data_IF_044440425046
#
_entry.id   IF_044440425046
#
_cell.length_a   1.000
_cell.length_b   1.000
_cell.length_c   1.000
_cell.angle_alpha   90.00
_cell.angle_beta   90.00
_cell.angle_gamma   90.00
#
_symmetry.space_group_name_H-M   'P 1'
#
loop_
_entity.id
_entity.type
_entity.pdbx_description
1 polymer ?
#
# COMPACT_ATOMS: atom_id res chain seq x y z
N UNK A 1 -25.97 -17.65 39.17
CA UNK A 1 -24.27 -16.31 38.95
C UNK A 1 -24.24 -16.10 37.34
N UNK A 2 -24.93 -14.80 37.21
CA UNK A 2 -25.07 -14.28 35.63
C UNK A 2 -23.67 -14.36 35.25
N UNK A 3 -23.76 -14.64 33.93
CA UNK A 3 -23.01 -14.15 32.78
C UNK A 3 -22.44 -12.91 32.79
N UNK A 4 -21.45 -12.40 33.03
CA UNK A 4 -20.79 -11.38 32.12
C UNK A 4 -20.99 -11.35 31.05
N UNK A 5 -22.16 -10.59 30.19
CA UNK A 5 -21.89 -10.79 28.79
C UNK A 5 -20.71 -9.62 28.67
N UNK A 6 -19.17 -10.00 28.11
CA UNK A 6 -18.20 -8.73 28.09
C UNK A 6 -18.37 -8.00 26.74
N UNK A 7 -19.25 -7.06 26.65
CA UNK A 7 -19.28 -5.79 26.08
C UNK A 7 -17.89 -5.63 25.53
N UNK A 8 -17.50 -5.90 24.08
CA UNK A 8 -16.66 -5.60 23.27
C UNK A 8 -16.64 -4.69 22.59
N UNK A 9 -15.89 -3.73 22.87
CA UNK A 9 -16.19 -2.00 21.89
C UNK A 9 -16.13 -2.47 20.36
N UNK A 10 -17.56 -2.19 19.37
CA UNK A 10 -17.26 -2.41 18.41
C UNK A 10 -16.14 -1.96 17.47
N UNK A 11 -15.36 -0.80 18.13
CA UNK A 11 -14.05 -0.54 17.10
C UNK A 11 -12.91 -1.22 17.29
N UNK A 12 -13.13 -2.39 18.65
CA UNK A 12 -11.74 -3.36 18.29
C UNK A 12 -12.06 -4.58 17.31
N UNK A 13 -13.53 -4.61 17.28
CA UNK A 13 -13.90 -5.62 15.91
C UNK A 13 -13.75 -4.81 14.53
N UNK A 14 -13.71 -3.65 14.34
CA UNK A 14 -12.81 -3.06 13.23
C UNK A 14 -11.76 -3.12 12.89
N UNK A 15 -10.82 -2.33 14.08
CA UNK A 15 -9.78 -2.69 13.48
C UNK A 15 -9.30 -4.11 13.49
N UNK A 16 -9.62 -5.29 14.09
CA UNK A 16 -9.07 -6.72 13.47
C UNK A 16 -9.61 -7.01 12.18
N UNK A 17 -10.50 -6.20 11.24
CA UNK A 17 -11.51 -6.66 10.55
C UNK A 17 -10.24 -6.62 9.19
N UNK A 18 -9.28 -7.88 8.27
CA UNK A 18 -8.82 -7.52 7.34
C UNK A 18 -9.26 -6.60 6.31
N UNK A 19 -10.34 -6.31 5.88
CA UNK A 19 -11.58 -6.00 5.19
C UNK A 19 -10.25 -4.24 5.29
N UNK A 20 -10.61 -4.16 6.53
CA UNK A 20 -10.46 -2.83 6.71
C UNK A 20 -8.99 -2.67 6.70
N UNK A 21 -8.07 -3.51 6.94
CA UNK A 21 -6.79 -3.51 6.88
C UNK A 21 -6.12 -2.79 5.16
N UNK A 22 -7.28 -4.01 4.03
CA UNK A 22 -7.32 -3.82 2.63
C UNK A 22 -7.52 -2.02 2.26
N UNK A 23 -8.52 -1.87 2.74
CA UNK A 23 -9.00 -0.06 2.74
C UNK A 23 -8.22 0.52 2.89
N UNK A 24 -7.39 0.20 4.11
CA UNK A 24 -6.35 1.53 4.24
C UNK A 24 -5.15 1.01 3.30
N UNK A 25 -5.03 0.44 2.71
CA UNK A 25 -3.55 -0.10 1.66
C UNK A 25 -4.13 0.55 0.16
N UNK A 26 -5.48 0.12 0.06
CA UNK A 26 -6.55 0.85 -0.98
C UNK A 26 -6.51 2.20 -0.90
N UNK A 27 -6.57 3.32 -0.15
CA UNK A 27 -6.59 4.25 -0.13
C UNK A 27 -4.83 4.62 -0.21
N UNK A 28 -4.30 3.87 0.43
CA UNK A 28 -2.29 4.45 0.32
C UNK A 28 -2.06 4.33 -1.55
N UNK A 29 -2.45 3.34 -1.67
CA UNK A 29 -2.46 2.65 -3.86
C UNK A 29 -2.62 4.06 -4.22
N UNK A 30 -4.12 4.24 -4.30
CA UNK A 30 -5.15 5.01 -5.01
C UNK A 30 -4.34 6.41 -5.06
N UNK A 31 -3.51 6.81 -3.58
CA UNK A 31 -3.96 8.09 -3.08
C UNK A 31 -2.39 8.86 -3.88
N UNK A 32 -1.40 7.30 -3.87
CA UNK A 32 0.33 7.39 -3.97
C UNK A 32 -0.11 7.91 -6.48
N UNK A 33 -1.25 7.14 -7.23
CA UNK A 33 -1.43 6.96 -8.43
C UNK A 33 -1.89 8.21 -8.37
N UNK A 34 -2.73 9.26 -7.65
CA UNK A 34 -3.16 10.07 -7.87
C UNK A 34 -2.21 11.69 -7.83
N UNK A 35 -1.30 11.02 -7.04
CA UNK A 35 -0.22 12.08 -6.66
C UNK A 35 0.99 11.98 -8.21
N UNK A 36 0.70 10.94 -8.89
CA UNK A 36 1.99 10.70 -10.20
C UNK A 36 0.57 11.52 -11.40
N UNK A 37 -0.45 12.34 -11.36
CA UNK A 37 -1.20 12.70 -12.62
C UNK A 37 -0.60 14.24 -12.90
N UNK A 38 -0.41 14.65 -13.89
CA UNK A 38 -0.23 15.47 -14.64
C UNK A 38 -0.97 16.36 -13.87
N UNK A 39 -2.30 16.14 -13.44
CA UNK A 39 -3.26 17.48 -12.79
C UNK A 39 -2.71 18.22 -11.63
N UNK A 40 -1.71 17.22 -10.65
CA UNK A 40 -1.14 17.41 -9.42
C UNK A 40 0.07 17.29 -9.62
N UNK A 41 0.79 16.84 -10.33
CA UNK A 41 2.48 16.59 -10.29
C UNK A 41 2.84 18.15 -11.39
N UNK A 42 3.16 19.11 -11.93
CA UNK A 42 3.71 19.65 -12.29
C UNK A 42 4.36 18.73 -14.17
N UNK A 43 4.27 19.10 -15.18
CA UNK A 43 4.60 18.46 -16.12
C UNK A 43 6.09 18.27 -16.52
N UNK A 44 6.69 18.60 -15.69
CA UNK A 44 8.13 19.27 -16.01
C UNK A 44 9.10 18.99 -14.87
N UNK A 45 8.13 18.14 -13.78
CA UNK A 45 9.20 17.56 -12.58
C UNK A 45 9.20 16.08 -12.49
N UNK A 46 10.77 16.24 -13.00
CA UNK A 46 11.12 15.26 -13.00
C UNK A 46 11.76 13.98 -11.83
N UNK A 47 11.51 12.94 -11.34
CA UNK A 47 12.20 12.06 -10.43
C UNK A 47 13.29 11.34 -11.03
N UNK A 48 14.45 11.56 -11.35
CA UNK A 48 15.59 11.11 -12.04
C UNK A 48 15.49 9.32 -11.99
N UNK A 49 15.10 8.93 -11.01
CA UNK A 49 15.34 7.15 -10.74
C UNK A 49 14.23 6.81 -10.70
N UNK A 50 12.73 7.28 -10.94
CA UNK A 50 11.47 6.58 -11.81
C UNK A 50 11.40 6.73 -13.10
N UNK A 51 12.10 7.88 -13.44
CA UNK A 51 11.55 8.56 -15.31
C UNK A 51 12.72 7.37 -15.71
N UNK A 52 13.42 6.99 -15.36
CA UNK A 52 14.65 5.53 -16.39
C UNK A 52 14.08 5.17 -16.46
N UNK A 53 13.00 4.20 -15.74
CA UNK A 53 11.98 2.85 -15.85
C UNK A 53 11.04 3.12 -16.54
N UNK A 54 9.87 4.23 -16.33
CA UNK A 54 8.77 5.02 -16.86
C UNK A 54 8.46 5.98 -16.43
N UNK A 55 7.17 6.57 -17.53
CA UNK A 55 7.07 8.03 -17.33
C UNK A 55 5.78 7.77 -16.01
N UNK A 56 6.14 8.83 -14.91
CA UNK A 56 5.32 9.41 -14.33
C UNK A 56 3.59 8.73 -14.15
N UNK A 57 3.05 9.10 -16.09
CA UNK A 57 1.77 8.95 -15.97
C UNK A 57 1.63 7.08 -16.29
N UNK A 58 2.98 6.52 -16.99
CA UNK A 58 2.64 5.17 -16.44
C UNK A 58 2.79 4.80 -15.02
N UNK A 59 3.45 5.02 -14.30
CA UNK A 59 3.12 4.94 -12.63
C UNK A 59 1.96 5.05 -12.01
N UNK A 60 1.62 6.31 -12.54
CA UNK A 60 0.01 6.62 -12.38
C UNK A 60 -0.89 5.79 -12.52
N UNK A 61 -1.25 5.08 -14.03
CA UNK A 61 -1.25 4.43 -14.62
C UNK A 61 -1.70 3.22 -13.96
N UNK A 62 -0.19 2.37 -13.64
CA UNK A 62 -0.03 0.98 -12.52
C UNK A 62 -0.41 1.41 -11.29
N UNK A 63 -0.40 2.07 -10.37
CA UNK A 63 -0.70 2.15 -9.31
C UNK A 63 -2.97 2.49 -9.22
N UNK A 64 -2.78 3.18 -10.04
CA UNK A 64 -4.74 3.69 -10.00
C UNK A 64 -4.98 2.76 -10.86
N UNK A 65 -5.10 1.60 -11.41
CA UNK A 65 -5.07 0.03 -12.09
C UNK A 65 -4.81 -0.80 -10.73
N UNK A 66 -3.75 -1.04 -9.85
CA UNK A 66 -3.97 -2.16 -8.52
C UNK A 66 -5.11 -1.36 -7.40
N UNK A 67 -5.05 -0.24 -7.53
CA UNK A 67 -6.29 0.72 -6.95
C UNK A 67 -7.91 0.16 -6.97
N UNK A 68 -7.53 0.47 -8.43
CA UNK A 68 -9.46 0.15 -8.86
C UNK A 68 -9.60 -1.51 -8.87
N UNK A 69 -8.34 -2.56 -8.70
CA UNK A 69 -8.67 -3.53 -8.47
C UNK A 69 -8.76 -4.27 -7.20
N UNK A 70 -7.87 -3.38 -6.18
CA UNK A 70 -8.21 -3.40 -4.35
C UNK A 70 -9.79 -2.83 -4.10
N UNK A 71 -10.34 -2.22 -5.40
CA UNK A 71 -11.53 -1.20 -4.71
C UNK A 71 -12.73 -2.24 -5.13
N UNK A 72 -12.13 -2.92 -6.20
CA UNK A 72 -13.25 -4.03 -7.09
C UNK A 72 -13.44 -5.16 -5.55
N UNK A 73 -12.13 -5.68 -4.91
CA UNK A 73 -12.40 -6.46 -4.52
C UNK A 73 -12.55 -6.28 -2.79
N UNK A 74 -12.52 -5.53 -2.68
CA UNK A 74 -13.23 -4.59 -1.03
C UNK A 74 -14.78 -4.47 -1.67
N UNK A 75 -15.09 -4.15 -3.13
CA UNK A 75 -16.89 -3.91 -3.07
C UNK A 75 -17.41 -5.43 -3.00
N UNK A 76 -16.92 -6.35 -3.59
CA UNK A 76 -17.07 -7.81 -3.92
C UNK A 76 -17.21 -8.67 -2.48
N UNK A 77 -16.44 -8.10 -1.64
CA UNK A 77 -15.84 -8.73 -0.85
C UNK A 77 -15.14 -10.43 -0.59
N UNK A 78 -14.14 -10.13 -1.63
CA UNK A 78 -13.50 -11.36 -2.02
C UNK A 78 -12.01 -11.02 -2.70
N UNK A 79 -11.20 -11.96 -3.11
CA UNK A 79 -10.35 -11.53 -3.71
C UNK A 79 -8.84 -10.64 -2.76
N UNK A 80 -9.27 -11.19 -1.37
CA UNK A 80 -8.34 -10.40 -0.37
C UNK A 80 -7.18 -10.65 -0.37
N UNK A 81 -6.27 -12.11 -0.84
CA UNK A 81 -5.32 -12.89 -0.64
C UNK A 81 -4.71 -11.76 -1.69
N UNK A 82 -4.86 -11.88 -3.29
CA UNK A 82 -4.34 -11.25 -4.56
C UNK A 82 -4.34 -9.62 -4.48
N UNK A 83 -5.30 -8.90 -3.57
CA UNK A 83 -5.65 -7.75 -3.66
C UNK A 83 -4.39 -7.35 -2.38
N UNK A 84 -3.84 -8.00 -1.67
CA UNK A 84 -3.16 -7.33 -0.56
C UNK A 84 -1.93 -8.10 -1.27
N UNK A 85 -1.75 -8.65 -2.03
CA UNK A 85 -0.01 -9.07 -2.45
C UNK A 85 0.14 -8.26 -4.05
N UNK A 86 -0.72 -7.54 -4.32
CA UNK A 86 -0.77 -6.60 -5.12
C UNK A 86 -0.10 -5.59 -4.54
N UNK A 87 -0.78 -5.04 -3.43
CA UNK A 87 -0.46 -3.75 -2.57
C UNK A 87 0.95 -3.91 -1.99
N UNK A 88 1.74 -5.11 -1.62
CA UNK A 88 2.39 -5.41 -1.21
C UNK A 88 3.89 -5.34 -2.62
N UNK A 89 3.32 -6.46 -3.00
CA UNK A 89 4.53 -6.18 -4.57
C UNK A 89 4.55 -4.43 -4.96
N UNK A 90 3.69 -3.89 -5.21
CA UNK A 90 4.01 -2.45 -5.44
C UNK A 90 4.59 -1.43 -4.40
N UNK A 91 4.60 -1.50 -3.36
CA UNK A 91 5.25 -0.74 -1.78
C UNK A 91 6.95 -1.20 -2.10
N UNK A 92 6.86 -2.68 -2.30
CA UNK A 92 7.94 -3.40 -2.37
C UNK A 92 9.14 -2.78 -3.31
N UNK A 93 9.04 -2.81 -4.51
CA UNK A 93 9.07 -2.07 -5.60
C UNK A 93 9.42 -0.99 -5.46
N UNK A 94 8.48 0.09 -4.86
CA UNK A 94 8.97 1.41 -4.19
C UNK A 94 10.07 1.63 -3.50
N UNK A 95 9.80 0.38 -2.74
CA UNK A 95 10.80 0.01 -1.57
C UNK A 95 12.71 0.36 -2.23
N UNK A 96 12.59 -0.68 -3.09
CA UNK A 96 13.53 -1.13 -4.38
C UNK A 96 13.95 0.49 -4.82
N UNK A 97 13.26 1.02 -5.76
CA UNK A 97 13.18 2.01 -5.85
C UNK A 97 14.04 3.24 -5.85
N UNK A 98 13.78 3.50 -4.75
CA UNK A 98 14.14 4.57 -3.75
C UNK A 98 15.47 4.06 -2.59
N UNK A 99 15.70 2.26 -2.49
CA UNK A 99 16.75 2.52 -2.15
C UNK A 99 17.60 2.37 -3.37
N UNK A 100 17.64 1.81 -4.39
CA UNK A 100 18.71 1.58 -5.99
C UNK A 100 18.80 3.07 -5.84
N UNK A 101 18.09 4.80 -5.89
CA UNK A 101 18.66 5.83 -5.96
C UNK A 101 19.09 6.06 -5.31
N UNK A 102 19.54 5.33 -3.79
CA UNK A 102 20.10 6.04 -3.02
C UNK A 102 21.88 5.46 -3.20
N UNK A 103 21.68 4.12 -3.71
CA UNK A 103 22.86 3.43 -3.70
C UNK A 103 23.49 4.24 -4.67
N UNK A 104 22.65 4.65 -5.76
CA UNK A 104 23.58 4.91 -6.92
C UNK A 104 23.37 7.06 -6.99
N UNK A 105 23.61 7.23 -6.11
CA UNK A 105 24.09 8.66 -5.50
C UNK A 105 22.77 9.73 -5.98
N UNK A 106 21.59 9.30 -6.70
CA UNK A 106 20.60 10.09 -7.45
C UNK A 106 19.62 10.45 -5.75
N UNK A 107 19.76 10.01 -5.18
CA UNK A 107 18.75 10.77 -3.73
C UNK A 107 19.70 10.79 -2.44
N UNK A 108 19.68 11.31 -1.79
CA UNK A 108 20.84 11.23 -1.22
C UNK A 108 19.90 11.08 -0.10
N UNK A 109 18.59 11.13 0.42
CA UNK A 109 17.82 10.88 1.31
C UNK A 109 16.80 9.73 1.10
N UNK A 110 16.98 8.55 -0.19
CA UNK A 110 16.43 7.46 -0.92
C UNK A 110 16.00 6.79 0.52
N UNK A 111 17.05 6.50 1.16
CA UNK A 111 17.23 4.58 2.30
C UNK A 111 15.95 5.47 2.76
N UNK A 112 15.65 6.83 3.41
CA UNK A 112 14.25 6.92 4.41
C UNK A 112 13.11 7.03 4.08
N UNK A 113 13.16 7.14 2.25
CA UNK A 113 11.72 6.98 1.83
C UNK A 113 11.35 5.50 1.57
N UNK A 114 12.92 4.95 1.38
CA UNK A 114 12.82 3.12 1.08
C UNK A 114 11.80 2.52 2.93
N UNK A 115 12.93 2.85 3.30
CA UNK A 115 12.72 2.21 5.00
C UNK A 115 11.20 2.59 4.73
N UNK A 116 10.46 3.21 4.94
CA UNK A 116 8.63 3.92 4.89
C UNK A 116 7.95 2.80 4.21
N UNK A 117 8.66 2.51 3.18
CA UNK A 117 8.10 1.64 2.39
C UNK A 117 8.35 -0.13 2.51
N UNK A 118 9.28 -0.25 2.94
CA UNK A 118 9.63 -1.58 3.49
C UNK A 118 8.86 -1.61 5.19
N UNK A 119 8.87 -0.67 6.09
CA UNK A 119 7.69 -0.59 6.62
C UNK A 119 5.94 -0.97 6.91
N UNK A 120 6.06 -0.40 5.51
CA UNK A 120 4.44 -0.75 4.96
C UNK A 120 4.43 -2.30 5.13
N UNK A 121 4.93 -2.90 4.17
CA UNK A 121 5.21 -4.08 3.60
C UNK A 121 5.37 -5.04 4.87
N UNK A 122 5.91 -5.04 5.83
CA UNK A 122 6.47 -5.16 6.95
C UNK A 122 4.77 -5.68 8.04
N UNK A 123 4.62 -4.27 8.29
CA UNK A 123 3.28 -4.35 8.91
C UNK A 123 2.02 -4.84 7.97
N UNK A 124 2.02 -4.54 6.73
CA UNK A 124 1.18 -5.78 6.13
C UNK A 124 1.20 -6.86 6.28
N UNK A 125 2.63 -7.66 6.35
CA UNK A 125 2.64 -9.02 6.34
C UNK A 125 2.01 -9.46 8.06
N UNK A 126 2.54 -9.11 8.97
CA UNK A 126 2.07 -8.88 10.01
C UNK A 126 0.84 -8.80 10.49
N UNK A 127 0.23 -7.78 9.68
CA UNK A 127 -1.16 -7.64 10.08
C UNK A 127 -1.89 -8.77 9.61
N UNK A 128 -1.60 -8.80 8.38
CA UNK A 128 -3.09 -9.84 7.89
C UNK A 128 -2.04 -11.31 7.82
N UNK A 129 -1.29 -11.91 8.41
CA UNK A 129 -0.37 -12.62 8.98
C UNK A 129 -0.78 -13.35 10.07
N UNK A 130 -1.73 -12.74 10.97
CA UNK A 130 -1.86 -12.91 12.28
C UNK A 130 -3.09 -13.97 12.28
N UNK A 131 -4.05 -13.56 11.09
CA UNK A 131 -5.18 -14.60 10.81
C UNK A 131 -5.01 -16.14 10.86
N UNK A 132 -3.88 -16.60 10.94
CA UNK A 132 -3.81 -18.39 11.28
C UNK A 132 -3.46 -18.40 12.52
N UNK A 133 -4.02 -18.06 13.41
CA UNK A 133 -3.45 -18.82 15.20
C UNK A 133 -4.64 -18.26 15.84
N UNK A 134 -5.81 -19.21 15.37
CA UNK A 134 -7.52 -19.02 15.77
C UNK A 134 -8.12 -20.16 14.85
N UNK A 135 -7.92 -20.62 14.47
CA UNK A 135 -9.01 -21.82 13.77
C UNK A 135 -7.77 -23.14 12.97
#
# INVERSE_FOLDING_TARGET
MAGHAMYRPRVALIVRSRWVGLLILTVGVVLRGVCYLPAVVPADHRVPALERVLPLSAWAALWLAAGAFCLACLMLHRGLGPAVGICVALHFLWGLLYLSAWLLDESPRGYATALTYFMVVALTYWGFGRGRDGR
#
